data_IF_525255558842
#
_entry.id   IF_525255558842
#
_cell.length_a   1.000
_cell.length_b   1.000
_cell.length_c   1.000
_cell.angle_alpha   90.00
_cell.angle_beta   90.00
_cell.angle_gamma   90.00
#
_symmetry.space_group_name_H-M   'P 1'
#
loop_
_entity.id
_entity.type
_entity.pdbx_description
1 polymer ?
#
# COMPACT_ATOMS: atom_id res chain seq x y z
N UNK A 1 6.27 64.41 -10.73
CA UNK A 1 6.73 62.98 -10.99
C UNK A 1 5.60 62.27 -12.36
N UNK A 2 6.54 62.38 -13.19
CA UNK A 2 5.58 62.10 -14.55
C UNK A 2 4.70 61.26 -14.35
N UNK A 3 4.57 59.96 -14.27
CA UNK A 3 3.57 58.76 -14.04
C UNK A 3 2.22 59.40 -13.37
N UNK A 4 2.55 59.88 -11.99
CA UNK A 4 1.12 60.43 -10.93
C UNK A 4 0.58 61.52 -11.85
N UNK A 5 1.51 62.68 -12.57
CA UNK A 5 0.49 64.14 -13.15
C UNK A 5 0.28 63.36 -14.55
N UNK A 6 0.58 62.58 -15.23
CA UNK A 6 -0.36 62.05 -16.16
C UNK A 6 -1.41 61.43 -15.56
N UNK A 7 -1.26 60.82 -14.59
CA UNK A 7 -2.31 59.97 -14.04
C UNK A 7 -3.41 61.30 -13.39
N UNK A 8 -3.09 61.82 -12.97
CA UNK A 8 -4.38 62.98 -12.27
C UNK A 8 -4.45 63.44 -13.91
N UNK A 9 -3.64 64.63 -14.92
CA UNK A 9 -4.10 64.47 -16.19
C UNK A 9 -5.44 64.25 -16.86
N UNK A 10 -5.41 62.80 -16.37
CA UNK A 10 -6.06 61.81 -17.60
C UNK A 10 -7.27 61.04 -16.75
N UNK A 11 -7.33 61.66 -15.04
CA UNK A 11 -8.37 61.32 -14.06
C UNK A 11 -8.52 60.12 -13.81
N UNK A 12 -7.72 59.14 -13.77
CA UNK A 12 -7.44 57.57 -13.52
C UNK A 12 -6.57 57.66 -12.07
N UNK A 13 -7.72 56.93 -11.30
CA UNK A 13 -7.42 56.80 -9.88
C UNK A 13 -6.62 55.82 -10.10
N UNK A 14 -5.33 56.13 -8.80
CA UNK A 14 -4.39 54.83 -8.52
C UNK A 14 -4.72 54.05 -7.22
N UNK A 15 -4.65 52.96 -7.49
CA UNK A 15 -4.82 52.13 -6.39
C UNK A 15 -3.56 51.74 -5.86
N UNK A 16 -3.01 52.18 -4.55
CA UNK A 16 -2.56 51.48 -4.27
C UNK A 16 -2.42 50.41 -3.22
N UNK A 17 -1.54 49.23 -3.29
CA UNK A 17 -1.30 48.29 -2.14
C UNK A 17 -0.74 48.13 -0.76
N UNK A 18 -1.04 47.90 -0.06
CA UNK A 18 0.30 47.41 1.14
C UNK A 18 1.16 46.51 0.43
N UNK A 19 2.61 46.48 1.10
CA UNK A 19 3.98 45.43 0.63
C UNK A 19 3.17 44.28 0.97
N UNK A 20 3.85 43.25 0.04
CA UNK A 20 3.64 42.09 -0.32
C UNK A 20 2.16 41.98 -0.02
N UNK A 21 1.02 42.45 -0.65
CA UNK A 21 -0.23 42.24 -0.71
C UNK A 21 -0.96 41.76 -2.26
N UNK A 22 0.19 41.75 -3.10
CA UNK A 22 -0.26 41.22 -4.28
C UNK A 22 -0.62 40.03 -4.47
N UNK A 23 -0.57 38.79 -3.82
CA UNK A 23 -0.98 37.52 -3.70
C UNK A 23 -2.47 37.68 -3.12
N UNK A 24 -2.54 38.27 -2.21
CA UNK A 24 -4.34 38.89 -1.80
C UNK A 24 -5.28 39.94 -2.55
N UNK A 25 -4.79 41.20 -2.74
CA UNK A 25 -5.67 42.12 -3.71
C UNK A 25 -5.25 42.57 -4.72
N UNK A 26 -4.34 42.02 -5.66
CA UNK A 26 -4.37 41.70 -6.99
C UNK A 26 -5.29 40.58 -7.71
N UNK A 27 -6.16 41.46 -8.48
CA UNK A 27 -7.40 40.65 -9.16
C UNK A 27 -6.16 39.38 -10.32
N UNK A 28 -5.30 39.91 -10.91
CA UNK A 28 -4.93 39.89 -12.05
C UNK A 28 -3.82 38.53 -11.45
N UNK A 29 -3.44 38.13 -10.53
CA UNK A 29 -2.11 37.74 -9.54
C UNK A 29 -3.30 36.27 -9.33
N UNK A 30 -4.00 36.76 -8.46
CA UNK A 30 -5.15 35.88 -7.39
C UNK A 30 -6.36 35.59 -8.59
N UNK A 31 -6.58 35.42 -9.74
CA UNK A 31 -7.32 34.66 -10.49
C UNK A 31 -7.43 34.64 -12.41
N UNK A 32 -6.13 35.42 -13.07
CA UNK A 32 -6.00 35.10 -14.36
C UNK A 32 -4.75 34.70 -14.65
N UNK A 33 -3.73 35.09 -13.75
CA UNK A 33 -2.15 34.44 -14.04
C UNK A 33 -2.30 32.74 -13.99
N UNK A 34 -3.45 32.42 -12.99
CA UNK A 34 -2.72 30.96 -13.06
C UNK A 34 -3.51 30.23 -13.97
N UNK A 35 -4.74 30.91 -14.67
CA UNK A 35 -5.36 29.71 -15.86
C UNK A 35 -4.66 30.60 -17.25
N UNK A 36 -4.56 31.66 -17.05
CA UNK A 36 -2.91 31.65 -18.37
C UNK A 36 -2.21 31.03 -18.28
N UNK A 37 -1.62 30.61 -17.57
CA UNK A 37 -0.35 29.57 -17.24
C UNK A 37 -0.47 28.25 -17.88
N UNK A 38 -2.00 28.03 -17.24
CA UNK A 38 -2.27 26.63 -17.45
C UNK A 38 -3.09 26.06 -19.36
N UNK A 39 -3.43 27.44 -19.53
CA UNK A 39 -4.28 27.63 -21.12
C UNK A 39 -2.87 27.42 -21.47
N UNK A 40 -1.90 28.08 -21.86
CA UNK A 40 -0.47 28.74 -22.22
C UNK A 40 0.31 27.19 -22.18
N UNK A 41 0.53 26.44 -20.91
CA UNK A 41 0.99 25.08 -21.18
C UNK A 41 -0.15 23.86 -21.73
N UNK A 42 -1.25 24.48 -22.12
CA UNK A 42 -1.79 23.20 -22.91
C UNK A 42 -2.03 23.64 -24.17
N UNK A 43 -1.56 24.74 -24.73
CA UNK A 43 -1.39 25.42 -26.49
C UNK A 43 0.30 24.92 -26.72
N UNK A 44 1.37 25.13 -25.72
CA UNK A 44 2.76 24.56 -25.77
C UNK A 44 2.73 22.90 -25.93
N UNK A 45 2.24 22.07 -25.27
CA UNK A 45 1.63 20.81 -25.39
C UNK A 45 0.89 20.35 -26.45
N UNK A 46 -0.07 20.92 -27.15
CA UNK A 46 -0.88 20.90 -27.95
C UNK A 46 0.03 20.64 -29.80
N UNK A 47 0.88 22.21 -29.46
CA UNK A 47 2.35 22.49 -30.42
C UNK A 47 3.55 21.13 -30.29
N UNK A 48 3.63 20.84 -29.40
CA UNK A 48 4.56 19.37 -28.97
C UNK A 48 3.69 18.43 -29.25
N UNK A 49 2.79 17.62 -29.34
CA UNK A 49 2.59 16.72 -30.24
C UNK A 49 2.09 17.28 -31.87
N UNK A 50 2.10 18.21 -32.17
CA UNK A 50 1.42 18.22 -33.56
C UNK A 50 2.81 17.97 -34.15
N UNK A 51 3.90 18.53 -33.70
CA UNK A 51 5.23 18.47 -34.37
C UNK A 51 5.99 17.42 -34.09
N UNK A 52 5.17 16.68 -33.09
CA UNK A 52 5.93 14.84 -32.65
C UNK A 52 7.32 15.13 -32.36
N UNK A 53 7.69 16.52 -31.64
CA UNK A 53 8.45 16.99 -30.78
C UNK A 53 10.12 17.35 -31.63
N UNK A 54 9.67 17.20 -32.86
CA UNK A 54 10.89 17.35 -33.99
C UNK A 54 10.85 18.92 -34.34
N UNK A 55 10.05 19.65 -33.65
CA UNK A 55 10.55 21.41 -33.63
C UNK A 55 10.88 21.98 -32.82
N UNK A 56 11.52 22.75 -32.80
CA UNK A 56 12.35 23.71 -31.29
C UNK A 56 11.03 24.92 -31.10
N UNK A 57 10.81 24.94 -30.05
CA UNK A 57 10.04 26.58 -29.81
C UNK A 57 10.92 27.67 -29.66
N UNK A 58 11.11 28.87 -30.51
CA UNK A 58 12.03 30.04 -30.67
C UNK A 58 10.83 30.92 -29.84
N UNK A 59 11.79 32.15 -30.20
CA UNK A 59 10.66 33.71 -29.26
C UNK A 59 9.82 33.74 -30.40
N UNK A 60 9.90 33.53 -31.50
CA UNK A 60 9.29 33.99 -32.57
C UNK A 60 7.46 32.92 -32.48
N UNK A 61 7.67 31.87 -31.82
CA UNK A 61 6.33 31.05 -31.98
C UNK A 61 5.91 31.55 -30.62
N UNK A 62 6.12 32.49 -29.62
CA UNK A 62 5.71 32.94 -28.16
C UNK A 62 4.17 33.67 -28.34
N UNK A 63 4.27 34.57 -29.10
CA UNK A 63 3.08 35.54 -29.56
C UNK A 63 2.07 34.66 -30.22
N UNK A 64 2.14 33.53 -31.53
CA UNK A 64 1.32 32.75 -31.78
C UNK A 64 0.58 31.63 -30.92
N UNK A 65 1.55 31.34 -29.67
CA UNK A 65 0.91 30.38 -28.29
C UNK A 65 0.28 30.96 -27.79
N UNK A 66 1.05 32.11 -27.35
CA UNK A 66 0.34 32.80 -25.99
C UNK A 66 -0.99 33.49 -26.57
N UNK A 67 -1.16 33.94 -27.84
CA UNK A 67 -2.08 34.56 -28.23
C UNK A 67 -3.82 33.96 -27.71
N UNK A 68 -3.53 32.69 -27.95
CA UNK A 68 -5.27 31.72 -27.71
C UNK A 68 -5.08 31.38 -26.66
N UNK A 69 -3.78 31.12 -25.64
CA UNK A 69 -3.93 31.10 -24.54
C UNK A 69 -4.55 32.34 -23.53
N UNK A 70 -4.33 33.47 -24.00
CA UNK A 70 -4.89 34.62 -23.54
C UNK A 70 -6.39 35.10 -23.47
N UNK A 71 -6.98 34.99 -24.50
CA UNK A 71 -7.76 34.71 -25.37
C UNK A 71 -8.64 33.68 -24.31
N UNK A 72 -8.57 32.93 -24.01
CA UNK A 72 -8.85 32.00 -23.13
C UNK A 72 -9.04 31.74 -21.74
N UNK A 73 -7.86 32.52 -21.48
CA UNK A 73 -7.58 33.29 -19.84
C UNK A 73 -8.48 34.32 -19.40
N UNK A 74 -8.29 35.40 -20.17
CA UNK A 74 -9.08 36.38 -19.99
C UNK A 74 -10.52 36.37 -20.69
N UNK A 75 -11.12 35.49 -20.04
CA UNK A 75 -12.62 35.74 -19.94
C UNK A 75 -13.20 36.42 -19.46
N UNK A 76 -14.43 37.04 -19.85
CA UNK A 76 -15.08 37.69 -18.75
C UNK A 76 -15.52 36.67 -17.25
N UNK A 77 -15.77 35.54 -17.54
CA UNK A 77 -15.94 35.08 -16.66
C UNK A 77 -14.72 35.26 -15.48
N UNK A 78 -13.94 35.05 -15.94
CA UNK A 78 -12.66 34.66 -15.29
C UNK A 78 -12.29 35.73 -14.59
N UNK A 79 -12.55 37.08 -15.47
CA UNK A 79 -11.87 38.39 -14.71
C UNK A 79 -13.06 38.91 -13.76
N UNK A 80 -14.50 38.98 -14.00
CA UNK A 80 -15.45 39.05 -12.89
C UNK A 80 -15.39 38.23 -11.61
N UNK A 81 -14.50 36.56 -12.08
CA UNK A 81 -14.35 35.84 -10.85
C UNK A 81 -13.23 36.24 -9.88
N UNK A 82 -12.25 37.32 -10.71
CA UNK A 82 -10.50 37.20 -10.09
C UNK A 82 -11.10 38.70 -9.07
N UNK A 83 -12.48 39.72 -9.72
CA UNK A 83 -12.58 40.78 -9.23
C UNK A 83 -13.27 40.42 -7.69
N UNK A 84 -14.43 39.53 -8.04
CA UNK A 84 -14.79 39.09 -6.58
C UNK A 84 -14.12 38.33 -5.60
N UNK A 85 -13.06 37.41 -6.05
CA UNK A 85 -12.35 36.47 -5.26
C UNK A 85 -11.64 37.46 -4.57
N UNK A 86 -10.94 38.62 -4.86
CA UNK A 86 -10.29 39.56 -4.22
C UNK A 86 -11.20 41.00 -3.03
N UNK A 87 -12.90 40.63 -3.79
CA UNK A 87 -13.42 41.60 -2.84
C UNK A 87 -12.82 43.25 -2.72
N UNK A 88 -13.11 43.16 -4.24
CA UNK A 88 -12.62 44.72 -4.72
C UNK A 88 -14.28 44.93 -5.30
N UNK A 89 -14.74 43.74 -5.91
CA UNK A 89 -15.71 44.21 -7.31
C UNK A 89 -16.59 43.07 -7.15
N UNK A 90 -17.72 42.71 -6.35
CA UNK A 90 -18.66 43.80 -6.05
C UNK A 90 -17.86 43.87 -4.18
N UNK A 91 -17.59 45.20 -3.79
CA UNK A 91 -16.65 45.17 -2.37
C UNK A 91 -17.19 44.37 -1.29
N UNK A 92 -16.56 44.18 -0.77
CA UNK A 92 -16.56 42.66 0.14
C UNK A 92 -15.38 42.51 0.75
N UNK A 93 -14.72 43.34 1.76
CA UNK A 93 -14.00 43.11 2.36
C UNK A 93 -13.79 41.52 3.01
N UNK A 94 -14.32 40.83 3.79
CA UNK A 94 -14.71 39.64 4.66
C UNK A 94 -13.92 38.97 3.67
N UNK A 95 -13.93 38.45 2.84
CA UNK A 95 -13.78 37.52 1.82
C UNK A 95 -11.63 37.52 1.94
N UNK A 96 -11.23 38.64 1.94
CA UNK A 96 -10.10 38.41 2.37
C UNK A 96 -9.33 38.27 3.62
N UNK A 97 -10.30 39.43 4.75
CA UNK A 97 -9.81 38.79 6.08
C UNK A 97 -10.39 37.41 6.69
N UNK A 98 -11.19 37.38 6.06
CA UNK A 98 -11.37 35.77 6.41
C UNK A 98 -10.46 34.52 5.97
N UNK A 99 -9.05 35.09 4.74
CA UNK A 99 -7.97 33.94 4.65
C UNK A 99 -6.88 34.74 5.95
N UNK A 100 -7.08 35.60 6.29
CA UNK A 100 -5.97 35.96 7.11
C UNK A 100 -6.40 35.86 8.91
N UNK A 101 -7.73 35.26 8.84
CA UNK A 101 -8.28 35.18 10.26
C UNK A 101 -8.16 33.86 10.75
N UNK A 102 -7.45 33.21 10.17
CA UNK A 102 -7.24 30.95 10.49
C UNK A 102 -6.22 31.44 11.12
N UNK A 103 -6.43 31.38 12.51
CA UNK A 103 -5.20 30.55 13.04
C UNK A 103 -4.73 29.78 12.28
N UNK A 104 -2.93 30.06 12.58
CA UNK A 104 -2.04 29.01 11.93
C UNK A 104 -2.20 28.01 12.84
N UNK A 105 -3.12 26.91 12.33
CA UNK A 105 -3.06 25.12 12.78
C UNK A 105 -1.96 25.18 12.26
N UNK A 106 -0.75 24.50 13.01
CA UNK A 106 0.67 24.05 13.28
C UNK A 106 0.20 23.11 11.91
N UNK A 107 0.91 23.55 10.37
CA UNK A 107 0.69 22.66 9.18
C UNK A 107 1.63 21.56 9.63
N UNK A 108 0.89 20.18 10.32
CA UNK A 108 2.01 19.14 10.58
C UNK A 108 3.10 18.83 9.81
N UNK A 109 3.05 19.13 8.38
CA UNK A 109 4.27 18.77 7.60
C UNK A 109 5.27 19.99 7.71
N UNK A 110 5.17 21.13 8.14
CA UNK A 110 6.25 21.92 8.66
C UNK A 110 6.68 21.57 9.98
N UNK A 111 5.78 21.52 11.04
CA UNK A 111 6.42 20.61 12.51
C UNK A 111 7.51 19.62 11.84
N UNK A 112 6.97 18.56 11.58
CA UNK A 112 7.64 17.37 10.85
C UNK A 112 9.11 17.86 9.79
N UNK A 113 9.14 18.87 9.18
CA UNK A 113 10.45 18.94 8.41
C UNK A 113 11.24 19.53 9.11
N UNK A 114 11.05 20.23 10.21
CA UNK A 114 11.97 21.36 10.98
C UNK A 114 12.04 20.21 12.10
N UNK A 115 11.51 19.04 12.98
CA UNK A 115 11.94 17.86 13.58
C UNK A 115 12.71 17.46 12.78
N UNK A 116 12.84 16.68 11.58
CA UNK A 116 13.27 16.31 10.72
C UNK A 116 15.34 16.60 10.33
N UNK A 117 15.08 17.68 10.28
CA UNK A 117 16.22 18.50 9.90
C UNK A 117 17.06 18.82 11.30
N UNK A 118 16.06 18.80 12.08
CA UNK A 118 16.94 18.84 13.83
C UNK A 118 17.47 17.77 13.81
N UNK A 119 16.81 16.25 13.94
CA UNK A 119 17.33 15.34 14.36
C UNK A 119 18.75 14.67 12.78
N UNK A 120 18.61 15.28 11.79
CA UNK A 120 19.72 15.10 11.16
C UNK A 120 20.86 15.86 11.71
N UNK A 121 20.76 17.34 11.84
CA UNK A 121 21.63 17.39 12.42
C UNK A 121 22.41 17.18 14.13
N UNK A 122 21.78 16.77 14.64
CA UNK A 122 22.09 15.76 16.00
C UNK A 122 22.54 14.32 15.28
N UNK A 123 22.28 13.93 14.40
CA UNK A 123 22.91 12.45 14.06
C UNK A 123 24.45 12.94 13.64
N UNK A 124 24.74 13.65 12.81
CA UNK A 124 25.95 14.34 12.48
C UNK A 124 26.65 14.63 13.48
N UNK A 125 26.69 15.53 14.33
CA UNK A 125 26.83 16.08 15.34
C UNK A 125 27.74 14.55 16.43
N UNK A 126 26.63 13.47 16.64
CA UNK A 126 26.67 11.86 17.35
C UNK A 126 27.94 11.54 16.35
N UNK A 127 27.76 11.43 15.31
CA UNK A 127 29.01 10.74 14.31
C UNK A 127 30.40 11.48 14.42
N UNK A 128 30.51 12.85 14.33
CA UNK A 128 31.59 13.23 14.48
C UNK A 128 32.32 13.18 16.17
N UNK A 129 31.43 13.28 16.59
CA UNK A 129 32.16 12.91 18.52
C UNK A 129 32.38 11.31 17.87
N UNK A 130 32.10 10.68 17.80
CA UNK A 130 32.39 9.17 17.23
C UNK A 130 33.41 9.22 16.69
N UNK A 131 33.58 9.71 15.87
CA UNK A 131 35.18 10.13 14.56
C UNK A 131 35.92 10.77 15.51
N UNK A 132 35.89 11.38 16.25
CA UNK A 132 36.72 11.88 17.22
C UNK A 132 37.15 10.84 18.73
N UNK A 133 36.46 10.56 18.83
CA UNK A 133 36.96 8.90 19.87
C UNK A 133 37.41 8.05 19.28
N UNK A 134 38.06 7.84 17.40
CA UNK A 134 38.68 7.37 16.85
C UNK A 134 39.83 7.59 16.53
N UNK A 135 40.39 8.83 16.69
CA UNK A 135 41.69 8.95 16.55
C UNK A 135 42.48 8.21 17.73
N UNK A 136 43.17 7.34 16.88
CA UNK A 136 43.66 5.70 17.68
C UNK A 136 44.40 5.99 19.08
N UNK A 137 43.56 5.13 19.48
CA UNK A 137 44.56 4.54 20.87
C UNK A 137 46.63 4.58 20.62
N UNK A 138 46.53 5.61 21.73
CA UNK A 138 47.79 5.73 21.62
C UNK A 138 48.35 4.44 21.54
N UNK A 139 49.92 3.90 21.46
CA UNK A 139 50.44 2.60 21.46
C UNK A 139 50.16 2.36 23.34
N UNK A 140 49.49 1.95 24.15
CA UNK A 140 49.08 2.01 25.42
C UNK A 140 50.10 0.48 25.59
N UNK A 141 51.39 0.89 25.66
CA UNK A 141 52.04 0.04 26.68
C UNK A 141 53.06 0.98 27.85
N UNK A 142 53.51 0.58 28.69
CA UNK A 142 54.12 0.88 29.99
C UNK A 142 55.76 1.56 29.48
N UNK A 143 56.14 2.53 28.23
CA UNK A 143 56.47 2.82 28.16
C UNK A 143 56.46 4.30 28.80
N UNK A 144 56.58 4.27 29.75
CA UNK A 144 56.73 5.79 30.89
C UNK A 144 57.85 6.18 30.73
N UNK A 145 57.60 7.80 29.73
CA UNK A 145 58.52 8.42 29.59
C UNK A 145 59.32 9.05 30.65
N UNK A 146 60.69 9.19 30.84
CA UNK A 146 60.82 10.26 32.15
C UNK A 146 60.41 11.75 32.61
N UNK A 147 59.57 11.76 33.66
CA UNK A 147 58.47 12.95 33.35
C UNK A 147 59.47 14.57 33.70
N UNK A 148 60.15 14.07 32.95
CA UNK A 148 61.08 15.45 32.05
C UNK A 148 61.11 15.58 30.67
N UNK A 149 59.50 15.01 30.57
CA UNK A 149 58.86 15.73 28.61
C UNK A 149 60.06 15.46 27.67
N UNK A 150 61.17 15.15 27.36
CA UNK A 150 62.49 15.25 26.71
C UNK A 150 61.74 13.83 25.42
N UNK A 151 62.20 13.52 24.46
CA UNK A 151 62.47 12.98 23.27
C UNK A 151 62.68 11.85 23.61
N UNK A 152 61.91 10.29 23.90
CA UNK A 152 62.68 8.80 24.42
C UNK A 152 63.02 8.23 23.12
N UNK A 153 63.80 7.33 23.32
CA UNK A 153 64.65 6.92 21.87
C UNK A 153 63.85 5.54 22.68
N UNK A 154 63.42 4.42 21.62
CA UNK A 154 63.02 3.11 21.92
C UNK A 154 64.40 2.00 21.01
N UNK A 155 64.65 0.91 21.64
CA UNK A 155 65.51 0.17 21.19
C UNK A 155 64.19 -0.77 20.15
N UNK A 156 65.05 -1.09 18.61
CA UNK A 156 63.98 -1.90 17.91
C UNK A 156 63.51 -3.13 18.74
N UNK A 157 64.33 -3.81 19.66
CA UNK A 157 63.57 -5.08 20.44
C UNK A 157 61.88 -4.58 21.28
N UNK A 158 62.59 -3.17 21.87
CA UNK A 158 60.96 -2.95 22.52
C UNK A 158 59.83 -2.56 21.41
N UNK A 159 60.33 -1.79 20.54
CA UNK A 159 59.10 -1.89 19.58
C UNK A 159 58.15 -3.14 19.16
N UNK A 160 59.06 -4.12 18.36
CA UNK A 160 58.71 -5.56 18.62
C UNK A 160 58.00 -5.79 19.79
N UNK A 161 58.00 -6.14 20.57
CA UNK A 161 57.35 -6.43 21.81
C UNK A 161 56.39 -5.84 22.15
N UNK A 162 55.88 -4.36 21.66
CA UNK A 162 54.96 -3.77 21.45
C UNK A 162 53.91 -4.09 20.32
N UNK A 163 54.39 -4.63 18.97
CA UNK A 163 53.98 -5.42 18.47
C UNK A 163 53.20 -6.14 18.61
N UNK A 164 54.06 -7.31 19.33
CA UNK A 164 53.29 -9.14 19.00
C UNK A 164 52.76 -8.60 20.56
N UNK A 165 52.50 -7.60 21.23
CA UNK A 165 51.55 -7.55 22.32
C UNK A 165 50.01 -6.95 21.65
N UNK A 166 49.88 -5.75 20.87
CA UNK A 166 49.26 -5.36 20.18
C UNK A 166 48.25 -5.99 19.37
N UNK A 167 49.34 -7.36 18.86
CA UNK A 167 48.77 -8.15 17.76
C UNK A 167 48.01 -9.38 18.58
N UNK A 168 48.32 -9.69 19.63
CA UNK A 168 47.98 -10.53 20.78
C UNK A 168 46.34 -10.04 21.16
N UNK A 169 46.33 -8.79 21.86
CA UNK A 169 45.15 -8.22 22.08
C UNK A 169 44.31 -8.13 21.19
N UNK A 170 44.79 -7.75 19.65
CA UNK A 170 43.63 -8.16 18.83
C UNK A 170 43.47 -9.19 18.45
N UNK A 171 44.37 -10.16 18.52
CA UNK A 171 43.56 -11.33 18.46
C UNK A 171 42.99 -12.12 19.21
N UNK A 172 43.18 -11.65 20.40
CA UNK A 172 41.84 -12.29 21.62
C UNK A 172 40.24 -11.43 21.51
N UNK A 173 40.40 -10.15 21.20
CA UNK A 173 39.74 -9.06 20.84
C UNK A 173 38.42 -9.99 19.74
N UNK A 174 39.27 -10.18 18.76
CA UNK A 174 38.66 -11.45 17.46
C UNK A 174 38.32 -12.20 18.06
N UNK A 175 38.77 -13.40 18.95
CA UNK A 175 38.15 -14.11 19.09
C UNK A 175 36.84 -13.94 20.13
N UNK A 176 36.73 -13.40 21.07
CA UNK A 176 35.56 -12.63 21.38
C UNK A 176 34.47 -12.20 20.65
N UNK A 177 35.09 -11.10 19.27
CA UNK A 177 33.78 -11.37 18.87
C UNK A 177 33.10 -12.21 17.99
N UNK A 178 34.05 -13.34 17.59
CA UNK A 178 33.53 -14.51 16.79
C UNK A 178 32.53 -15.38 17.35
N UNK A 179 33.21 -15.98 18.84
CA UNK A 179 32.14 -16.28 19.70
C UNK A 179 31.14 -15.95 20.18
N UNK A 180 31.07 -14.43 20.39
CA UNK A 180 29.40 -13.80 20.68
C UNK A 180 29.04 -13.38 19.41
N UNK A 181 29.60 -13.70 17.98
CA UNK A 181 28.63 -14.10 17.29
C UNK A 181 27.77 -15.67 16.71
N UNK A 182 28.68 -16.52 17.43
CA UNK A 182 28.35 -17.80 17.01
C UNK A 182 27.45 -17.96 17.96
N UNK A 183 27.65 -17.53 19.28
CA UNK A 183 26.41 -17.74 20.41
C UNK A 183 25.07 -17.01 20.04
N UNK A 184 25.18 -15.78 19.34
CA UNK A 184 24.02 -15.23 18.55
C UNK A 184 23.18 -16.16 17.34
N UNK A 185 23.71 -16.79 16.69
CA UNK A 185 23.73 -17.61 15.70
C UNK A 185 22.78 -18.86 16.09
N UNK A 186 23.76 -19.30 17.25
CA UNK A 186 23.13 -20.83 17.94
C UNK A 186 21.67 -20.24 18.71
N UNK A 187 21.61 -19.10 19.75
CA UNK A 187 20.40 -18.32 20.35
C UNK A 187 19.42 -18.37 19.38
N UNK A 188 19.84 -17.93 17.62
CA UNK A 188 18.49 -17.69 16.54
C UNK A 188 18.25 -19.25 16.27
N UNK A 189 18.75 -20.30 16.09
CA UNK A 189 18.68 -20.98 15.53
C UNK A 189 17.63 -22.17 16.86
N UNK A 190 17.69 -21.78 17.84
CA UNK A 190 17.17 -22.30 19.44
C UNK A 190 15.57 -21.43 18.89
N UNK A 191 15.57 -20.69 18.67
CA UNK A 191 14.25 -19.77 18.25
C UNK A 191 13.67 -20.24 17.75
N UNK A 192 13.88 -20.86 16.67
CA UNK A 192 13.24 -20.50 15.05
C UNK A 192 13.31 -22.30 15.20
N UNK A 193 13.98 -23.06 15.53
CA UNK A 193 13.92 -24.56 16.14
C UNK A 193 12.39 -25.04 17.14
N UNK A 194 12.20 -24.19 18.31
CA UNK A 194 11.05 -23.88 19.32
C UNK A 194 9.56 -23.49 18.32
N UNK A 195 9.94 -22.32 17.41
CA UNK A 195 8.52 -21.86 16.76
C UNK A 195 7.91 -22.72 15.64
N UNK A 196 8.91 -23.80 15.29
CA UNK A 196 9.05 -25.05 14.22
C UNK A 196 7.91 -26.01 15.39
N UNK A 197 8.57 -26.62 16.47
CA UNK A 197 8.03 -27.43 17.30
C UNK A 197 6.50 -26.83 18.02
N UNK A 198 6.04 -25.81 18.00
CA UNK A 198 4.80 -25.20 18.26
C UNK A 198 4.03 -25.06 17.24
N UNK A 199 4.49 -24.69 15.88
CA UNK A 199 3.84 -24.85 14.42
C UNK A 199 3.48 -25.80 14.43
N UNK A 200 3.93 -26.79 14.35
CA UNK A 200 4.11 -28.41 13.77
C UNK A 200 2.46 -29.38 15.21
N UNK A 201 2.80 -28.86 16.57
CA UNK A 201 1.98 -29.40 17.12
C UNK A 201 0.82 -28.65 17.02
N UNK A 202 0.64 -27.46 16.83
CA UNK A 202 -0.48 -26.49 16.23
C UNK A 202 -1.24 -27.06 14.71
N UNK A 203 -0.97 -27.68 14.33
CA UNK A 203 -1.27 -28.58 13.07
C UNK A 203 -1.60 -29.81 13.36
N UNK A 204 -1.10 -30.65 14.23
CA UNK A 204 -0.95 -32.08 14.75
C UNK A 204 -2.96 -31.88 14.79
N UNK A 205 -2.78 -30.71 16.26
CA UNK A 205 -4.20 -30.16 16.88
C UNK A 205 -5.54 -29.82 16.28
N UNK A 206 -4.84 -28.94 15.17
CA UNK A 206 -5.74 -28.94 13.96
C UNK A 206 -6.25 -30.02 12.93
N UNK A 207 -5.45 -30.88 12.60
CA UNK A 207 -6.15 -32.42 12.21
C UNK A 207 -6.41 -33.19 12.78
N UNK A 208 -6.31 -33.11 14.19
CA UNK A 208 -7.40 -33.91 15.21
C UNK A 208 -8.47 -33.13 15.47
N UNK A 209 -8.77 -31.83 15.29
CA UNK A 209 -10.03 -31.35 15.49
C UNK A 209 -11.03 -32.00 14.33
N UNK A 210 -9.96 -31.37 12.83
CA UNK A 210 -10.62 -31.58 11.87
C UNK A 210 -11.18 -33.10 11.49
N UNK A 211 -10.80 -34.25 12.23
CA UNK A 211 -10.51 -35.73 12.31
C UNK A 211 -12.24 -36.15 12.84
N UNK A 212 -12.15 -34.93 13.94
CA UNK A 212 -13.21 -35.19 15.59
C UNK A 212 -14.37 -34.78 14.73
N UNK A 213 -14.99 -33.44 13.83
CA UNK A 213 -15.47 -32.74 13.12
C UNK A 213 -16.33 -33.38 12.48
N UNK A 214 -15.49 -34.56 11.33
CA UNK A 214 -15.89 -35.16 10.29
C UNK A 214 -16.68 -36.26 10.82
N UNK A 215 -15.95 -36.99 11.98
CA UNK A 215 -16.48 -38.32 12.49
C UNK A 215 -17.78 -38.08 13.26
N UNK A 216 -18.58 -36.75 13.51
CA UNK A 216 -18.75 -36.25 14.21
C UNK A 216 -20.17 -36.17 13.07
N UNK A 217 -20.11 -35.49 11.95
CA UNK A 217 -21.08 -35.50 10.98
C UNK A 217 -21.32 -36.41 10.65
N UNK A 218 -20.26 -37.69 10.50
CA UNK A 218 -20.89 -38.93 9.46
C UNK A 218 -21.99 -39.37 10.66
N UNK A 219 -22.03 -39.40 12.34
CA UNK A 219 -22.68 -39.82 13.25
C UNK A 219 -24.03 -39.42 12.55
N UNK A 220 -23.83 -37.88 12.71
CA UNK A 220 -25.21 -37.28 12.30
C UNK A 220 -26.02 -37.79 11.21
N UNK A 221 -25.04 -38.52 9.90
CA UNK A 221 -25.94 -38.62 9.07
C UNK A 221 -26.38 -40.23 8.90
N UNK A 222 -25.66 -40.78 10.25
CA UNK A 222 -25.92 -42.27 9.84
C UNK A 222 -27.40 -42.27 11.37
N UNK A 223 -27.60 -41.36 11.85
CA UNK A 223 -28.79 -41.03 12.82
C UNK A 223 -30.10 -40.50 12.13
N UNK A 224 -29.52 -39.82 11.25
CA UNK A 224 -30.57 -39.16 10.36
C UNK A 224 -31.33 -40.06 8.86
N UNK A 225 -30.24 -40.75 8.29
CA UNK A 225 -30.60 -42.39 7.56
C UNK A 225 -31.33 -43.48 8.43
N UNK A 226 -31.05 -43.87 9.82
CA UNK A 226 -31.08 -44.48 10.63
C UNK A 226 -33.17 -44.16 11.01
N UNK A 227 -33.37 -42.64 11.22
CA UNK A 227 -34.62 -42.06 11.28
C UNK A 227 -35.48 -42.35 10.15
N UNK A 228 -35.00 -42.09 8.97
CA UNK A 228 -35.54 -41.91 7.36
C UNK A 228 -36.17 -43.18 7.43
N UNK A 229 -34.95 -44.49 7.76
CA UNK A 229 -35.20 -45.82 7.68
C UNK A 229 -36.80 -46.35 8.18
N UNK A 230 -36.45 -45.86 9.49
CA UNK A 230 -37.68 -46.64 10.22
C UNK A 230 -38.65 -45.63 10.13
N UNK A 231 -38.68 -44.70 9.51
CA UNK A 231 -40.07 -43.87 9.19
C UNK A 231 -40.58 -44.35 7.77
N UNK A 232 -39.95 -44.76 7.18
CA UNK A 232 -39.87 -45.51 5.63
C UNK A 232 -40.61 -47.01 5.88
N UNK A 233 -40.27 -47.58 7.26
CA UNK A 233 -40.45 -48.67 7.44
C UNK A 233 -42.03 -48.26 8.13
N UNK A 234 -42.41 -47.76 8.68
CA UNK A 234 -43.71 -47.48 9.47
C UNK A 234 -44.65 -47.04 8.35
N UNK A 235 -43.97 -46.20 7.18
CA UNK A 235 -44.96 -45.87 6.50
C UNK A 235 -45.44 -47.03 5.30
N UNK A 236 -44.30 -48.20 5.37
CA UNK A 236 -44.61 -49.82 4.73
C UNK A 236 -46.02 -50.06 5.62
N UNK A 237 -45.93 -50.14 6.67
CA UNK A 237 -46.41 -51.06 7.84
C UNK A 237 -48.03 -50.42 7.28
N UNK A 238 -48.03 -48.86 7.31
CA UNK A 238 -49.47 -47.96 7.06
C UNK A 238 -49.78 -48.66 5.69
N UNK A 239 -49.36 -48.60 4.83
CA UNK A 239 -49.55 -48.85 3.41
C UNK A 239 -50.19 -50.11 3.34
N UNK A 240 -49.30 -51.45 4.45
CA UNK A 240 -49.69 -52.79 4.30
C UNK A 240 -51.41 -52.78 4.84
N UNK A 241 -51.41 -51.72 5.83
CA UNK A 241 -52.79 -51.96 6.77
C UNK A 241 -53.61 -51.06 6.20
N UNK A 242 -53.60 -50.87 5.15
CA UNK A 242 -54.65 -50.02 4.03
C UNK A 242 -54.87 -50.84 3.01
N UNK A 243 -54.09 -51.37 2.69
CA UNK A 243 -54.36 -52.60 1.37
C UNK A 243 -54.78 -53.70 2.27
N UNK A 244 -55.18 -53.83 3.55
CA UNK A 244 -55.92 -54.63 3.85
C UNK A 244 -57.46 -54.13 3.90
N UNK A 245 -57.71 -52.75 4.13
CA UNK A 245 -58.65 -51.83 4.70
C UNK A 245 -59.79 -51.81 3.71
N UNK A 246 -59.05 -51.77 2.42
CA UNK A 246 -59.50 -52.01 0.70
C UNK A 246 -60.51 -52.76 0.24
N UNK A 247 -61.69 -52.76 0.91
CA UNK A 247 -62.58 -53.99 0.60
C UNK A 247 -62.34 -54.53 -1.03
N UNK A 248 -62.02 -55.73 -1.14
CA UNK A 248 -61.72 -56.31 -2.46
C UNK A 248 -63.05 -55.87 -3.34
N UNK A 249 -63.41 -55.39 -4.37
CA UNK A 249 -64.01 -55.65 -5.19
C UNK A 249 -63.42 -56.52 -5.90
N UNK A 250 -63.78 -57.72 -6.39
CA UNK A 250 -63.76 -58.72 -6.90
C UNK A 250 -63.92 -58.65 -8.64
N UNK A 251 -62.56 -59.07 -9.19
CA UNK A 251 -63.13 -59.45 -11.01
C UNK A 251 -62.05 -60.27 -10.99
N UNK A 252 -62.46 -61.33 -11.28
CA UNK A 252 -61.98 -62.74 -12.08
C UNK A 252 -60.52 -62.71 -12.62
N UNK A 253 -60.37 -64.06 -11.62
CA UNK A 253 -59.26 -64.63 -13.04
C UNK A 253 -59.00 -64.95 -14.21
N UNK A 254 -58.24 -65.25 -14.85
CA UNK A 254 -57.50 -66.39 -16.02
C UNK A 254 -56.06 -66.18 -16.23
N UNK A 255 -55.60 -67.33 -15.06
CA UNK A 255 -54.57 -68.34 -16.12
C UNK A 255 -53.69 -67.82 -16.96
N UNK A 256 -52.04 -67.79 -17.46
CA UNK A 256 -51.83 -68.80 -17.92
C UNK A 256 -50.10 -69.11 -17.58
N UNK A 257 -50.07 -70.10 -17.28
CA UNK A 257 -48.57 -70.75 -17.48
C UNK A 257 -48.00 -70.48 -17.98
N UNK A 258 -46.76 -70.12 -18.54
CA UNK A 258 -45.52 -70.96 -18.46
C UNK A 258 -44.16 -70.57 -18.46
N UNK A 259 -43.45 -71.83 -18.29
CA UNK A 259 -41.62 -71.82 -18.29
C UNK A 259 -40.84 -71.11 -18.70
N UNK A 260 -39.89 -70.80 -18.32
CA UNK A 260 -38.39 -70.95 -19.13
C UNK A 260 -37.86 -69.87 -20.15
N UNK A 261 -37.11 -69.59 -19.53
CA UNK A 261 -35.63 -69.78 -20.20
C UNK A 261 -34.57 -68.25 -20.67
N UNK A 262 -33.15 -68.15 -20.44
CA UNK A 262 -32.36 -68.18 -20.98
C UNK A 262 -32.48 -66.20 -21.49
N UNK A 263 -31.26 -65.84 -20.94
CA UNK A 263 -30.22 -65.06 -21.76
C UNK A 263 -30.54 -63.75 -21.69
N UNK A 264 -28.84 -62.51 -21.73
CA UNK A 264 -28.41 -61.89 -21.18
C UNK A 264 -28.27 -60.21 -22.42
N UNK A 265 -27.82 -59.41 -21.80
CA UNK A 265 -26.95 -58.57 -21.33
C UNK A 265 -26.70 -57.39 -20.99
N UNK A 266 -25.61 -57.02 -19.81
CA UNK A 266 -25.26 -55.64 -20.20
C UNK A 266 -25.44 -54.30 -20.55
N UNK A 267 -24.87 -53.71 -19.46
CA UNK A 267 -24.17 -51.92 -20.20
C UNK A 267 -25.60 -51.08 -19.50
N UNK A 268 -24.93 -49.09 -19.12
CA UNK A 268 -25.08 -48.30 -19.09
C UNK A 268 -25.13 -47.33 -17.59
N UNK A 269 -24.01 -46.77 -17.79
CA UNK A 269 -23.47 -45.74 -18.25
C UNK A 269 -23.84 -44.55 -17.16
N UNK A 270 -22.85 -43.76 -17.00
CA UNK A 270 -22.34 -42.35 -15.62
C UNK A 270 -23.14 -41.50 -16.59
N UNK A 271 -24.63 -40.47 -16.28
CA UNK A 271 -25.00 -39.35 -16.60
C UNK A 271 -24.22 -38.04 -15.97
N UNK A 272 -23.80 -37.60 -16.77
CA UNK A 272 -23.03 -36.36 -16.87
C UNK A 272 -24.22 -34.89 -16.90
N UNK A 273 -23.60 -33.99 -15.27
CA UNK A 273 -24.72 -33.12 -15.61
C UNK A 273 -24.89 -31.49 -16.55
N UNK A 274 -25.33 -31.58 -17.23
CA UNK A 274 -25.48 -30.50 -17.85
C UNK A 274 -25.30 -28.86 -17.96
N UNK A 275 -24.46 -28.15 -18.70
CA UNK A 275 -23.65 -26.63 -17.89
C UNK A 275 -24.77 -25.63 -17.74
N UNK A 276 -24.87 -24.69 -17.12
CA UNK A 276 -25.61 -23.61 -17.03
C UNK A 276 -25.62 -22.69 -17.81
N UNK A 277 -27.10 -21.78 -18.68
CA UNK A 277 -26.96 -21.18 -19.87
C UNK A 277 -27.48 -20.00 -19.51
N UNK A 278 -26.98 -18.91 -19.96
CA UNK A 278 -27.82 -17.56 -19.69
C UNK A 278 -29.18 -17.60 -20.41
N UNK A 279 -30.25 -16.71 -20.39
CA UNK A 279 -31.44 -16.39 -20.57
C UNK A 279 -31.50 -16.44 -22.68
N UNK A 280 -30.10 -16.18 -22.78
CA UNK A 280 -30.07 -15.92 -24.80
C UNK A 280 -29.59 -16.65 -24.73
N UNK A 281 -29.29 -18.13 -23.91
CA UNK A 281 -28.89 -19.28 -24.69
C UNK A 281 -27.11 -19.39 -24.79
N UNK A 282 -26.20 -18.48 -24.02
CA UNK A 282 -25.27 -18.39 -24.39
C UNK A 282 -24.75 -19.26 -22.91
N UNK A 283 -23.43 -20.38 -22.92
CA UNK A 283 -22.72 -21.21 -21.64
C UNK A 283 -22.23 -20.49 -20.91
N UNK A 284 -22.54 -20.31 -19.76
CA UNK A 284 -21.11 -20.00 -18.48
C UNK A 284 -20.41 -20.19 -18.49
N UNK A 285 -19.36 -19.99 -18.86
CA UNK A 285 -17.86 -20.26 -18.31
C UNK A 285 -16.83 -19.81 -17.07
N UNK A 286 -16.65 -20.62 -15.79
CA UNK A 286 -16.10 -19.89 -14.57
C UNK A 286 -14.71 -19.21 -15.04
N UNK A 287 -14.26 -18.56 -14.54
CA UNK A 287 -12.93 -17.98 -14.63
C UNK A 287 -12.10 -19.20 -14.05
N UNK A 288 -10.57 -19.26 -14.26
CA UNK A 288 -10.06 -20.41 -14.15
C UNK A 288 -9.33 -20.36 -13.01
N UNK A 289 -9.45 -19.30 -12.23
CA UNK A 289 -9.10 -19.74 -10.65
C UNK A 289 -9.93 -19.93 -9.49
N UNK A 290 -11.22 -20.51 -10.07
CA UNK A 290 -12.12 -21.62 -9.32
C UNK A 290 -12.92 -22.61 -9.66
N UNK A 291 -11.81 -23.13 -10.69
CA UNK A 291 -12.25 -24.71 -11.08
C UNK A 291 -11.02 -25.54 -10.00
N UNK A 292 -11.44 -26.35 -9.33
CA UNK A 292 -10.20 -27.17 -8.50
C UNK A 292 -10.78 -28.72 -9.65
N UNK A 293 -9.23 -29.19 -9.58
CA UNK A 293 -8.88 -30.16 -10.14
C UNK A 293 -9.57 -31.49 -10.43
#
# INVERSE_FOLDING_TARGET
MKFFDYCDDNKILLATYPPHSTHSLQPLDVGIFSPLSHAYSSELEAYLHISMGLSHITKQDFFRLFFPAWVKALSSKNIISSWRTVGIHPFNPEIVLARFSREPQSRPSTKNILLKLQCKGLQIALQNKKKKRQRGKPLQFQLKASDNGGAVFYSPQKIQQAQDLQLGKERAAEQLKASKEEQKVRRQQEKEAKQRLIEDHRKIQASQQEIHCLEAEQKRQEKEDARISKEAAKQLQIDFQQAKKTPRKSSKASNHTDTQDTGPPSHVVVEEVPPTVNRRGREIRLPQRFRTN
#
